data_IF_123857525738
#
_entry.id   IF_123857525738
#
_cell.length_a   1.000
_cell.length_b   1.000
_cell.length_c   1.000
_cell.angle_alpha   90.00
_cell.angle_beta   90.00
_cell.angle_gamma   90.00
#
_symmetry.space_group_name_H-M   'P 1'
#
loop_
_entity.id
_entity.type
_entity.pdbx_description
1 polymer ?
#
# COMPACT_ATOMS: atom_id res chain seq x y z
N UNK A 1 62.95 48.07 -10.93
CA UNK A 1 62.26 47.24 -12.11
C UNK A 1 61.67 46.68 -11.33
N UNK A 2 60.06 46.79 -11.55
CA UNK A 2 59.46 46.00 -11.00
C UNK A 2 58.47 45.17 -11.69
N UNK A 3 57.77 44.43 -11.89
CA UNK A 3 57.12 43.41 -12.61
C UNK A 3 55.70 43.40 -12.35
N UNK A 4 54.28 43.42 -12.81
CA UNK A 4 53.01 43.40 -12.70
C UNK A 4 52.86 41.81 -12.19
N UNK A 5 52.00 42.03 -11.42
CA UNK A 5 51.20 40.83 -11.03
C UNK A 5 50.25 40.76 -11.70
N UNK A 6 49.82 39.06 -12.21
CA UNK A 6 49.08 38.81 -13.27
C UNK A 6 47.66 38.19 -12.28
N UNK A 7 46.22 38.99 -12.10
CA UNK A 7 45.18 38.33 -11.47
C UNK A 7 44.37 37.61 -12.59
N UNK A 8 44.09 36.41 -12.09
CA UNK A 8 43.78 35.46 -12.83
C UNK A 8 42.07 35.65 -12.43
N UNK A 9 41.27 36.20 -12.82
CA UNK A 9 39.88 36.08 -12.66
C UNK A 9 39.51 34.49 -13.12
N UNK A 10 38.79 34.26 -11.67
CA UNK A 10 38.36 32.52 -11.07
C UNK A 10 36.77 32.70 -11.69
N UNK A 11 36.59 32.20 -13.14
CA UNK A 11 35.12 31.59 -13.82
C UNK A 11 34.54 30.77 -12.43
N UNK A 12 33.52 30.97 -11.93
CA UNK A 12 32.60 30.69 -11.17
C UNK A 12 31.92 29.57 -12.21
N UNK A 13 32.04 28.68 -12.26
CA UNK A 13 31.00 27.58 -13.04
C UNK A 13 29.71 27.26 -12.08
N UNK A 14 28.45 27.77 -12.51
CA UNK A 14 27.49 27.27 -11.64
C UNK A 14 27.55 25.74 -11.80
N UNK A 15 27.22 25.16 -10.14
CA UNK A 15 27.09 23.97 -10.87
C UNK A 15 25.85 23.41 -10.97
N UNK A 16 26.00 23.03 -11.75
CA UNK A 16 24.65 21.83 -12.64
C UNK A 16 23.68 20.76 -11.07
N UNK A 17 23.68 21.46 -10.09
CA UNK A 17 23.24 19.82 -9.27
C UNK A 17 21.95 20.73 -8.45
N UNK A 18 21.17 20.61 -9.43
CA UNK A 18 19.41 21.57 -8.76
C UNK A 18 18.20 21.18 -9.39
N UNK A 19 18.53 19.58 -10.54
CA UNK A 19 17.16 19.64 -11.05
C UNK A 19 16.35 18.72 -10.60
N UNK A 20 17.61 17.65 -9.88
CA UNK A 20 16.98 15.68 -9.46
C UNK A 20 16.27 15.78 -8.10
N UNK A 21 15.80 16.93 -7.61
CA UNK A 21 15.64 16.71 -6.09
C UNK A 21 14.21 17.56 -6.18
N UNK A 22 13.35 17.65 -7.42
CA UNK A 22 12.26 18.31 -6.96
C UNK A 22 11.42 17.08 -8.12
N UNK A 23 11.83 15.91 -8.07
CA UNK A 23 10.99 14.82 -7.94
C UNK A 23 9.96 14.80 -6.81
N UNK A 24 8.55 15.46 -7.06
CA UNK A 24 7.96 15.50 -5.29
C UNK A 24 8.20 14.06 -4.67
N UNK A 25 8.30 14.16 -3.47
CA UNK A 25 8.13 12.98 -2.38
C UNK A 25 6.81 13.59 -2.62
N UNK A 26 5.65 12.73 -2.68
CA UNK A 26 4.29 12.57 -2.23
C UNK A 26 4.43 12.86 -1.00
N UNK A 27 3.44 13.55 -0.27
CA UNK A 27 3.39 13.85 1.18
C UNK A 27 2.82 12.44 1.74
N UNK A 28 3.73 11.45 2.63
CA UNK A 28 2.82 10.86 3.57
C UNK A 28 1.70 11.21 4.32
N UNK A 29 1.09 9.84 4.58
CA UNK A 29 -0.55 10.36 5.40
C UNK A 29 -0.36 9.84 5.97
N UNK A 30 -1.35 9.83 7.20
CA UNK A 30 -1.65 9.53 8.34
C UNK A 30 -2.79 9.22 8.81
N UNK A 31 -3.02 8.25 9.35
CA UNK A 31 -4.04 7.43 9.56
C UNK A 31 -4.23 7.06 11.51
N UNK A 32 -5.63 6.95 11.81
CA UNK A 32 -5.65 6.56 12.76
C UNK A 32 -6.12 5.15 12.73
N UNK A 33 -5.61 4.29 13.81
CA UNK A 33 -6.49 2.72 13.97
C UNK A 33 -7.76 2.62 14.09
N UNK A 34 -8.56 1.58 13.83
CA UNK A 34 -9.99 1.43 13.54
C UNK A 34 -10.06 0.17 14.46
N UNK A 35 -11.05 0.15 15.36
CA UNK A 35 -11.81 -0.65 16.05
C UNK A 35 -12.22 -1.84 15.12
N UNK A 36 -11.72 -3.02 15.59
CA UNK A 36 -12.67 -4.01 14.79
C UNK A 36 -12.87 -5.31 15.80
N UNK A 37 -13.99 -5.73 15.50
CA UNK A 37 -14.63 -7.00 16.71
C UNK A 37 -13.72 -7.92 16.53
N UNK A 38 -13.40 -8.10 18.03
CA UNK A 38 -12.48 -9.58 18.41
C UNK A 38 -13.35 -10.85 18.59
N UNK A 39 -13.68 -11.72 17.43
CA UNK A 39 -14.11 -12.72 17.74
C UNK A 39 -13.53 -13.60 19.26
N UNK A 40 -12.57 -13.84 19.61
CA UNK A 40 -11.51 -14.34 20.52
C UNK A 40 -12.46 -13.93 21.93
N UNK A 41 -12.28 -12.64 22.14
CA UNK A 41 -13.03 -12.16 23.16
C UNK A 41 -14.47 -10.86 23.55
N UNK A 42 -14.89 -11.05 22.47
CA UNK A 42 -15.69 -10.41 22.25
C UNK A 42 -16.38 -9.07 22.58
N UNK A 43 -14.61 -7.88 22.82
CA UNK A 43 -14.18 -6.99 22.27
C UNK A 43 -14.18 -6.66 20.79
N UNK A 44 -13.22 -5.28 21.05
CA UNK A 44 -12.89 -4.41 20.11
C UNK A 44 -11.49 -4.55 20.10
N UNK A 45 -10.97 -4.17 19.31
CA UNK A 45 -9.46 -4.30 19.04
C UNK A 45 -9.10 -2.84 18.36
N UNK A 46 -8.30 -2.05 18.30
CA UNK A 46 -7.41 -1.12 17.46
C UNK A 46 -6.90 -2.07 16.52
N UNK A 47 -6.86 -1.74 15.36
CA UNK A 47 -6.12 -2.06 13.57
C UNK A 47 -5.89 -1.03 12.75
N UNK A 48 -4.50 -1.04 12.62
CA UNK A 48 -4.45 -0.58 11.11
C UNK A 48 -5.11 -0.56 9.94
N UNK A 49 -6.42 -0.04 10.00
CA UNK A 49 -7.36 -0.65 8.77
C UNK A 49 -7.19 0.87 8.10
N UNK A 50 -6.82 0.55 6.42
CA UNK A 50 -7.16 1.57 5.50
C UNK A 50 -8.13 1.33 4.60
N UNK A 51 -8.99 1.82 4.02
CA UNK A 51 -9.72 2.00 3.05
C UNK A 51 -9.23 1.38 1.64
N UNK A 52 -9.58 0.54 0.56
CA UNK A 52 -9.12 0.75 -0.61
C UNK A 52 -10.09 0.77 -1.45
N UNK A 53 -10.11 0.99 -2.72
CA UNK A 53 -10.94 1.18 -3.54
C UNK A 53 -10.39 -0.44 -4.86
N UNK A 54 -11.26 -0.86 -4.92
CA UNK A 54 -10.61 -2.00 -5.91
C UNK A 54 -11.47 -1.73 -6.66
N UNK A 55 -10.38 -1.60 -8.50
CA UNK A 55 -10.92 -1.51 -9.43
C UNK A 55 -12.28 -2.28 -9.84
N UNK A 56 -13.92 -1.92 -10.51
CA UNK A 56 -14.65 -1.98 -10.32
C UNK A 56 -15.69 -1.70 -8.94
N UNK A 57 -15.22 -1.62 -7.82
CA UNK A 57 -15.86 -0.93 -6.63
C UNK A 57 -15.41 0.26 -6.20
N UNK A 58 -16.24 1.03 -7.21
CA UNK A 58 -15.79 2.40 -6.71
C UNK A 58 -16.74 3.07 -5.78
N UNK A 59 -17.85 2.68 -5.68
CA UNK A 59 -19.06 3.13 -4.69
C UNK A 59 -18.64 2.85 -3.41
N UNK A 60 -18.07 1.47 -2.98
CA UNK A 60 -17.92 0.80 -1.72
C UNK A 60 -16.35 0.48 -1.45
N UNK A 61 -15.61 1.42 -0.78
CA UNK A 61 -14.31 0.86 -0.29
C UNK A 61 -13.88 -0.26 0.35
N UNK A 62 -12.99 -1.16 0.17
CA UNK A 62 -12.43 -2.46 0.69
C UNK A 62 -11.61 -2.18 2.10
N UNK A 63 -12.28 -2.64 3.17
CA UNK A 63 -11.54 -2.44 4.76
C UNK A 63 -10.31 -3.01 4.59
N UNK A 64 -9.07 -3.07 4.68
CA UNK A 64 -8.03 -3.41 4.52
C UNK A 64 -7.30 -3.73 5.72
N UNK A 65 -6.65 -4.30 6.15
CA UNK A 65 -5.57 -4.34 7.27
C UNK A 65 -4.20 -4.54 6.61
N UNK A 66 -3.71 -3.35 7.40
CA UNK A 66 -1.93 -4.05 7.00
C UNK A 66 -1.55 -4.89 7.91
N UNK A 67 -1.10 -5.72 7.15
CA UNK A 67 -0.44 -7.40 7.52
C UNK A 67 0.82 -7.46 7.11
N UNK A 68 2.13 -7.08 7.91
CA UNK A 68 3.24 -7.27 7.17
C UNK A 68 4.00 -8.85 7.29
N UNK A 69 2.89 -9.62 7.84
CA UNK A 69 2.69 -10.63 7.78
C UNK A 69 2.78 -12.09 6.98
N UNK A 70 1.34 -11.36 6.10
CA UNK A 70 1.22 -11.42 4.86
C UNK A 70 1.86 -11.32 3.80
N UNK A 71 2.02 -12.19 3.05
CA UNK A 71 3.44 -12.50 1.54
C UNK A 71 3.16 -11.68 0.61
N UNK A 72 1.40 -11.31 0.33
CA UNK A 72 0.77 -10.77 -0.58
C UNK A 72 -0.32 -9.88 0.05
N UNK A 73 -0.96 -9.17 -1.16
CA UNK A 73 -2.25 -8.93 -0.80
C UNK A 73 -3.61 -10.03 -0.77
N UNK A 74 -4.34 -10.00 -0.52
CA UNK A 74 -5.23 -10.85 -0.25
C UNK A 74 -6.87 -10.13 -0.08
N UNK A 75 -7.70 -10.76 -0.85
CA UNK A 75 -9.23 -10.31 -0.67
C UNK A 75 -10.25 -11.78 -0.92
N UNK A 76 -10.76 -12.13 -0.25
CA UNK A 76 -12.31 -12.71 -0.22
C UNK A 76 -12.70 -12.82 -1.80
N UNK A 77 -12.82 -14.26 -2.29
CA UNK A 77 -13.09 -14.31 -3.54
C UNK A 77 -14.36 -13.54 -3.92
N UNK A 78 -15.50 -13.54 -3.00
CA UNK A 78 -16.70 -12.50 -3.30
C UNK A 78 -16.35 -11.32 -3.64
N UNK A 79 -15.33 -10.52 -3.26
CA UNK A 79 -15.27 -9.28 -4.01
C UNK A 79 -14.38 -9.26 -5.31
N UNK A 80 -13.63 -10.30 -5.62
CA UNK A 80 -13.25 -10.46 -7.43
C UNK A 80 -15.16 -10.95 -8.21
N UNK A 81 -15.97 -11.40 -7.59
CA UNK A 81 -17.28 -11.48 -8.15
C UNK A 81 -17.98 -10.14 -8.47
N UNK A 82 -18.12 -9.25 -6.81
CA UNK A 82 -18.55 -7.81 -7.26
C UNK A 82 -18.04 -6.90 -7.94
N UNK A 83 -16.75 -7.19 -8.76
CA UNK A 83 -15.93 -6.11 -8.83
C UNK A 83 -15.69 -6.58 -10.60
N UNK A 84 -16.24 -7.86 -10.38
CA UNK A 84 -16.35 -8.26 -12.24
C UNK A 84 -15.02 -9.08 -12.33
N UNK A 85 -13.93 -9.07 -11.36
CA UNK A 85 -12.85 -9.84 -11.84
C UNK A 85 -12.92 -11.22 -12.37
N UNK A 86 -12.45 -11.33 -13.87
CA UNK A 86 -12.50 -12.71 -14.01
C UNK A 86 -11.58 -13.62 -14.01
N UNK A 87 -11.68 -14.93 -12.79
CA UNK A 87 -10.82 -15.49 -11.90
C UNK A 87 -10.73 -17.15 -12.77
N UNK A 88 -11.38 -17.28 -14.18
CA UNK A 88 -11.48 -19.17 -14.38
C UNK A 88 -10.56 -19.28 -15.02
N UNK A 89 -9.49 -18.84 -15.18
CA UNK A 89 -8.05 -19.38 -15.70
C UNK A 89 -7.16 -18.41 -15.51
N UNK A 90 -7.51 -18.41 -14.21
CA UNK A 90 -6.23 -17.66 -13.36
C UNK A 90 -5.63 -18.54 -12.20
N UNK A 91 -4.03 -18.41 -12.54
CA UNK A 91 -3.01 -18.61 -11.21
C UNK A 91 -3.74 -19.17 -10.25
N UNK A 92 -3.61 -20.82 -10.11
CA UNK A 92 -4.65 -21.14 -8.63
C UNK A 92 -3.29 -21.57 -7.37
N UNK A 93 -3.31 -21.53 -6.38
CA UNK A 93 -2.33 -21.76 -5.25
C UNK A 93 -3.31 -22.22 -3.96
N UNK A 94 -2.74 -22.68 -3.22
CA UNK A 94 -2.97 -22.81 -1.82
C UNK A 94 -2.12 -22.38 -1.06
N UNK A 95 -2.39 -21.18 -0.13
CA UNK A 95 -2.37 -20.87 1.13
C UNK A 95 -2.55 -20.99 2.26
N UNK A 96 -1.69 -20.74 3.14
CA UNK A 96 -2.00 -20.71 5.13
C UNK A 96 -2.46 -19.32 5.65
N UNK A 97 -3.45 -19.51 5.76
CA UNK A 97 -4.09 -18.43 6.43
C UNK A 97 -5.39 -18.79 7.56
N UNK A 98 -4.33 -17.97 9.29
CA UNK A 98 -4.80 -18.25 10.23
C UNK A 98 -4.93 -19.83 10.51
N UNK A 99 -4.12 -20.34 9.92
CA UNK A 99 -4.15 -21.98 10.38
C UNK A 99 -4.53 -23.19 9.32
N UNK A 100 -5.62 -22.15 8.34
CA UNK A 100 -6.43 -22.88 7.90
C UNK A 100 -5.74 -23.10 6.18
N UNK A 101 -5.92 -24.04 5.48
CA UNK A 101 -5.37 -24.01 4.43
C UNK A 101 -6.47 -23.75 2.72
N UNK A 102 -6.31 -22.37 2.06
CA UNK A 102 -7.25 -21.81 1.38
C UNK A 102 -6.93 -22.10 -0.11
N UNK A 103 -7.68 -22.31 -1.15
CA UNK A 103 -7.12 -22.06 -2.45
C UNK A 103 -7.36 -20.17 -2.63
N UNK A 104 -6.75 -20.36 -3.53
CA UNK A 104 -6.33 -18.71 -3.94
C UNK A 104 -6.04 -18.38 -5.47
N UNK A 105 -7.03 -17.55 -5.93
CA UNK A 105 -6.33 -17.31 -7.66
C UNK A 105 -6.04 -16.22 -7.93
N UNK A 106 -5.31 -15.83 -8.30
CA UNK A 106 -4.59 -14.44 -8.62
C UNK A 106 -4.54 -13.73 -9.64
N UNK A 107 -4.82 -12.44 -9.49
CA UNK A 107 -5.13 -11.54 -10.77
C UNK A 107 -4.55 -10.61 -10.69
N UNK A 108 -3.99 -9.37 -11.71
CA UNK A 108 -3.59 -8.36 -11.70
C UNK A 108 -5.37 -7.40 -11.52
N UNK A 109 -4.74 -6.16 -10.37
CA UNK A 109 -5.75 -5.65 -10.17
C UNK A 109 -5.41 -4.11 -9.85
N UNK A 110 -5.98 -3.22 -10.52
CA UNK A 110 -5.73 -1.63 -9.88
C UNK A 110 -6.57 -1.13 -8.64
N UNK A 111 -5.77 -0.82 -7.70
CA UNK A 111 -6.05 -0.74 -6.39
C UNK A 111 -5.96 0.83 -6.40
N UNK A 112 -6.76 1.57 -5.34
CA UNK A 112 -6.66 2.75 -5.19
C UNK A 112 -6.94 3.49 -3.60
N UNK A 113 -6.02 4.33 -3.15
CA UNK A 113 -6.13 4.74 -1.79
C UNK A 113 -6.34 6.14 -2.10
N UNK A 114 -7.55 6.39 -1.44
CA UNK A 114 -8.00 8.07 -1.30
C UNK A 114 -8.08 8.76 -0.06
N UNK A 115 -6.71 9.63 0.66
CA UNK A 115 -6.90 10.26 1.75
C UNK A 115 -7.70 11.62 2.12
N UNK A 116 -8.57 12.07 1.39
CA UNK A 116 -9.33 13.27 1.18
C UNK A 116 -8.66 14.36 0.83
N UNK A 117 -7.42 14.12 0.54
CA UNK A 117 -6.42 15.56 -0.23
C UNK A 117 -5.56 15.02 -1.77
N UNK A 118 -5.13 13.03 -1.61
CA UNK A 118 -4.93 13.00 -2.60
C UNK A 118 -4.90 11.38 -2.94
N UNK A 119 -4.68 10.86 -3.93
CA UNK A 119 -5.31 9.43 -4.80
C UNK A 119 -4.70 9.11 -4.71
N UNK A 120 -3.96 7.87 -4.79
CA UNK A 120 -2.84 7.26 -4.84
C UNK A 120 -3.21 5.63 -5.79
N UNK A 121 -3.39 5.38 -7.02
CA UNK A 121 -3.63 4.32 -8.00
C UNK A 121 -2.33 3.45 -8.15
N UNK A 122 -2.85 2.04 -8.16
CA UNK A 122 -1.23 1.05 -8.40
C UNK A 122 -2.25 -0.35 -8.92
N UNK A 123 -1.08 -0.72 -9.70
CA UNK A 123 -1.32 -2.48 -10.28
C UNK A 123 -1.03 -3.47 -9.08
N UNK A 124 -1.66 -4.48 -8.44
CA UNK A 124 -0.80 -5.22 -7.16
C UNK A 124 -1.65 -6.54 -8.17
N UNK A 125 -0.47 -7.56 -7.89
CA UNK A 125 -1.14 -8.85 -7.63
C UNK A 125 -1.83 -9.60 -6.52
N UNK A 126 -3.40 -9.59 -6.75
CA UNK A 126 -3.83 -9.98 -5.82
C UNK A 126 -4.77 -11.36 -5.53
N UNK A 127 -4.66 -11.94 -4.16
CA UNK A 127 -5.03 -13.43 -4.10
C UNK A 127 -6.58 -13.15 -3.77
N UNK A 128 -6.94 -13.67 -4.44
CA UNK A 128 -8.46 -14.01 -3.80
C UNK A 128 -8.93 -15.50 -3.52
N UNK A 129 -9.33 -15.62 -2.20
CA UNK A 129 -9.68 -16.96 -1.71
C UNK A 129 -10.93 -17.29 -0.72
N UNK A 130 -10.58 -18.50 -1.24
CA UNK A 130 -11.63 -19.38 -0.65
C UNK A 130 -11.79 -20.42 0.47
N UNK A 131 -12.50 -20.74 1.53
CA UNK A 131 -13.17 -19.13 2.02
C UNK A 131 -12.77 -18.18 2.16
N UNK A 132 -13.93 -17.28 2.19
CA UNK A 132 -13.44 -15.74 2.03
C UNK A 132 -13.00 -15.41 3.91
N UNK A 133 -12.54 -15.55 4.45
CA UNK A 133 -12.14 -14.76 6.00
C UNK A 133 -10.97 -14.42 5.98
N UNK A 134 -10.94 -13.27 6.60
CA UNK A 134 -11.56 -12.52 7.30
C UNK A 134 -12.40 -11.56 6.72
N UNK A 135 -13.64 -10.62 7.23
CA UNK A 135 -14.33 -9.98 6.19
C UNK A 135 -13.92 -8.59 5.98
N UNK A 136 -12.24 -8.56 5.99
CA UNK A 136 -11.61 -7.60 5.75
C UNK A 136 -10.18 -8.02 4.40
N UNK A 137 -9.85 -6.98 3.70
CA UNK A 137 -8.63 -7.59 2.72
C UNK A 137 -7.49 -6.98 3.39
N UNK A 138 -6.12 -8.07 3.43
CA UNK A 138 -5.10 -8.04 3.55
C UNK A 138 -3.85 -7.49 2.55
N UNK A 139 -3.67 -6.44 3.17
CA UNK A 139 -2.41 -5.56 2.56
C UNK A 139 -1.13 -6.11 2.82
N UNK A 140 -1.00 -6.89 2.23
CA UNK A 140 0.46 -7.74 2.74
C UNK A 140 2.20 -7.41 1.55
N UNK A 141 3.16 -7.91 1.46
CA UNK A 141 4.55 -7.54 1.58
C UNK A 141 4.45 -7.14 -0.15
N UNK A 142 4.04 -8.23 -0.88
CA UNK A 142 4.14 -7.79 -2.20
C UNK A 142 2.12 -7.20 -2.77
N UNK A 143 2.35 -6.13 -3.43
CA UNK A 143 1.12 -5.45 -4.01
C UNK A 143 1.06 -4.17 -3.14
N UNK A 144 1.54 -4.11 -1.91
CA UNK A 144 1.73 -3.19 -1.13
C UNK A 144 2.84 -2.30 -0.25
N UNK A 145 3.54 -3.27 0.09
CA UNK A 145 4.38 -2.84 1.08
C UNK A 145 5.78 -2.51 -0.09
N UNK A 146 5.32 -2.88 -1.43
CA UNK A 146 6.56 -2.94 -2.75
C UNK A 146 6.22 -1.19 -2.69
N UNK A 147 4.63 -0.59 -3.05
CA UNK A 147 4.46 0.28 -3.23
C UNK A 147 4.27 1.91 -1.91
N UNK A 148 4.83 1.19 -0.67
CA UNK A 148 4.47 2.23 0.22
C UNK A 148 5.56 1.78 1.43
N UNK A 149 5.92 2.90 1.85
CA UNK A 149 6.48 2.84 2.88
C UNK A 149 5.56 2.89 4.15
N UNK A 150 5.75 2.33 5.26
CA UNK A 150 4.49 2.15 6.22
C UNK A 150 4.76 2.48 7.69
N UNK A 151 4.66 3.00 8.71
CA UNK A 151 5.42 3.50 10.04
C UNK A 151 4.01 3.02 10.54
N UNK A 152 4.21 2.16 11.81
CA UNK A 152 2.82 1.97 12.74
C UNK A 152 3.63 2.55 14.23
N UNK A 153 2.82 3.23 14.64
CA UNK A 153 3.06 3.52 16.14
C UNK A 153 2.02 2.77 17.08
N UNK A 154 2.04 1.53 16.90
CA UNK A 154 0.73 0.68 17.88
C UNK A 154 0.63 1.46 19.00
N UNK A 155 1.42 2.09 20.01
CA UNK A 155 0.86 2.64 21.01
C UNK A 155 0.31 3.91 21.45
N UNK A 156 0.51 4.31 20.21
CA UNK A 156 0.01 6.16 19.59
C UNK A 156 -1.66 5.53 18.75
N UNK A 157 -2.09 4.48 18.50
CA UNK A 157 -3.06 3.91 17.68
C UNK A 157 -3.08 4.69 16.72
N UNK A 158 -1.81 4.99 15.53
CA UNK A 158 -1.47 5.89 14.36
C UNK A 158 -1.17 4.67 13.91
N UNK A 159 -0.92 5.00 11.54
CA UNK A 159 -0.03 4.16 11.23
C UNK A 159 0.31 5.41 10.05
N UNK A 160 1.20 5.98 9.35
CA UNK A 160 1.53 6.40 8.56
C UNK A 160 2.16 5.77 7.10
N UNK A 161 1.22 6.00 5.47
CA UNK A 161 1.94 5.44 4.23
C UNK A 161 2.92 6.82 4.13
N UNK A 162 3.65 5.92 2.95
CA UNK A 162 4.59 7.14 2.35
C UNK A 162 4.36 6.66 1.12
N UNK A 163 4.01 7.19 0.05
CA UNK A 163 4.14 6.34 -1.63
C UNK A 163 5.82 6.27 -1.94
N UNK A 164 6.35 5.25 -2.09
CA UNK A 164 7.41 4.83 -3.06
C UNK A 164 7.21 5.56 -4.47
N UNK A 165 8.50 6.61 -4.68
CA UNK A 165 8.86 6.38 -6.42
C UNK A 165 8.87 5.64 -7.07
#
# INVERSE_FOLDING_TARGET
MAQPARTEGGQHVPSAGGRADRERARASVKFTFRDIPDPGTGGVRPRPIVDVVVEGLEIAPHACLLDSCATAVRFGAHIAEICGIYLRDAPRTRLAVGGAVVTALMAEVTLELDDGSQQYAWSAPVWFCEPSAPSFGLLGLTGFFDHFTVTIASYQEWFELAPRS
#
